data_IF_540866596046
#
_entry.id   IF_540866596046
#
_cell.length_a   1.000
_cell.length_b   1.000
_cell.length_c   1.000
_cell.angle_alpha   90.00
_cell.angle_beta   90.00
_cell.angle_gamma   90.00
#
_symmetry.space_group_name_H-M   'P 1'
#
loop_
_entity.id
_entity.type
_entity.pdbx_description
1 polymer ?
#
# COMPACT_ATOMS: atom_id res chain seq x y z
N UNK A 1 -73.74 -15.86 36.05
CA UNK A 1 -72.78 -15.27 36.49
C UNK A 1 -71.41 -15.61 35.36
N UNK A 2 -72.06 -15.82 34.22
CA UNK A 2 -71.22 -16.29 32.83
C UNK A 2 -70.80 -15.14 31.90
N UNK A 3 -71.40 -13.94 32.09
CA UNK A 3 -71.87 -13.06 30.68
C UNK A 3 -70.70 -11.85 31.17
N UNK A 4 -70.09 -11.39 32.39
CA UNK A 4 -68.48 -10.76 32.51
C UNK A 4 -67.66 -11.26 31.43
N UNK A 5 -67.33 -12.74 31.85
CA UNK A 5 -66.21 -13.09 31.24
C UNK A 5 -66.18 -12.99 29.89
N UNK A 6 -67.17 -13.08 29.12
CA UNK A 6 -67.63 -13.29 27.41
C UNK A 6 -67.21 -11.41 27.21
N UNK A 7 -67.90 -10.90 27.91
CA UNK A 7 -67.50 -9.57 27.98
C UNK A 7 -66.20 -8.71 27.64
N UNK A 8 -65.47 -9.39 28.42
CA UNK A 8 -63.64 -8.57 28.66
C UNK A 8 -62.66 -9.67 28.00
N UNK A 9 -63.33 -10.48 27.47
CA UNK A 9 -62.79 -11.74 26.42
C UNK A 9 -63.33 -11.32 25.10
N UNK A 10 -64.14 -10.58 24.96
CA UNK A 10 -64.46 -9.97 23.67
C UNK A 10 -64.09 -8.36 23.51
N UNK A 11 -63.73 -7.53 24.54
CA UNK A 11 -62.59 -6.17 24.86
C UNK A 11 -61.37 -6.59 24.42
N UNK A 12 -60.75 -7.82 24.81
CA UNK A 12 -59.14 -7.90 24.40
C UNK A 12 -59.00 -8.24 22.73
N UNK A 13 -60.27 -9.21 22.38
CA UNK A 13 -59.95 -9.75 20.69
C UNK A 13 -60.29 -8.45 20.02
N UNK A 14 -61.30 -7.89 20.08
CA UNK A 14 -61.70 -6.46 19.58
C UNK A 14 -60.46 -5.07 19.73
N UNK A 15 -59.89 -4.96 20.82
CA UNK A 15 -58.16 -4.51 21.24
C UNK A 15 -57.19 -4.94 20.96
N UNK A 16 -56.98 -5.95 20.21
CA UNK A 16 -55.82 -6.40 19.35
C UNK A 16 -55.92 -5.47 18.25
N UNK A 17 -54.78 -4.40 18.06
CA UNK A 17 -54.35 -3.39 16.84
C UNK A 17 -53.72 -5.11 16.39
N UNK A 18 -53.87 -4.91 15.23
CA UNK A 18 -52.90 -5.64 14.31
C UNK A 18 -51.50 -5.06 14.29
N UNK A 19 -50.55 -5.06 14.99
CA UNK A 19 -49.66 -5.00 14.23
C UNK A 19 -48.90 -4.95 13.21
N UNK A 20 -48.68 -4.43 12.23
CA UNK A 20 -48.82 -3.98 10.85
C UNK A 20 -47.18 -4.96 10.64
N UNK A 21 -47.41 -6.45 10.01
CA UNK A 21 -46.09 -7.04 10.22
C UNK A 21 -45.73 -6.81 8.47
N UNK A 22 -44.38 -6.58 9.07
CA UNK A 22 -43.51 -5.95 7.30
C UNK A 22 -43.68 -7.15 6.44
N UNK A 23 -43.87 -6.83 4.90
CA UNK A 23 -44.16 -7.30 3.83
C UNK A 23 -43.15 -7.84 3.10
N UNK A 24 -42.84 -8.83 2.91
CA UNK A 24 -41.89 -9.87 1.91
C UNK A 24 -41.71 -9.34 1.11
N UNK A 25 -42.78 -8.09 0.21
CA UNK A 25 -42.15 -7.34 -0.89
C UNK A 25 -41.43 -5.67 -0.06
N UNK A 26 -41.81 -5.68 1.44
CA UNK A 26 -40.84 -4.57 1.36
C UNK A 26 -39.35 -4.54 1.82
N UNK A 27 -39.12 -6.13 2.46
CA UNK A 27 -37.85 -6.51 2.06
C UNK A 27 -37.08 -6.80 0.98
N UNK A 28 -37.74 -7.22 0.22
CA UNK A 28 -37.73 -7.61 -0.97
C UNK A 28 -36.89 -6.00 -1.95
N UNK A 29 -37.85 -5.09 -2.18
CA UNK A 29 -37.03 -3.83 -2.51
C UNK A 29 -36.27 -2.88 -1.45
N UNK A 30 -36.12 -3.13 -0.73
CA UNK A 30 -35.01 -3.19 0.31
C UNK A 30 -33.65 -3.57 0.14
N UNK A 31 -33.68 -4.68 -0.11
CA UNK A 31 -32.22 -5.70 -0.23
C UNK A 31 -31.82 -5.45 -1.82
N UNK A 32 -32.67 -5.11 -2.64
CA UNK A 32 -33.10 -4.92 -4.08
C UNK A 32 -31.91 -2.85 -4.22
N UNK A 33 -32.24 -2.35 -3.14
CA UNK A 33 -31.68 -0.92 -3.33
C UNK A 33 -30.26 -1.23 -2.76
N UNK A 34 -30.24 -1.76 -1.76
CA UNK A 34 -28.48 -2.06 -1.34
C UNK A 34 -27.81 -3.05 -2.64
N UNK A 35 -28.13 -3.78 -2.81
CA UNK A 35 -27.82 -4.30 -3.66
C UNK A 35 -27.08 -3.92 -4.83
N UNK A 36 -27.64 -2.45 -5.46
CA UNK A 36 -27.57 -1.75 -6.08
C UNK A 36 -26.28 -0.79 -5.97
N UNK A 37 -26.61 -0.27 -4.77
CA UNK A 37 -25.68 0.84 -4.22
C UNK A 37 -24.41 -0.23 -4.09
N UNK A 38 -23.98 -1.59 -3.51
CA UNK A 38 -23.05 -2.04 -3.38
C UNK A 38 -22.26 -2.30 -4.32
N UNK A 39 -22.74 -2.68 -5.49
CA UNK A 39 -22.44 -2.83 -6.51
C UNK A 39 -21.36 -1.73 -7.43
N UNK A 40 -22.21 -0.14 -6.87
CA UNK A 40 -21.18 0.89 -7.30
C UNK A 40 -19.93 1.04 -6.56
N UNK A 41 -20.75 0.45 -5.07
CA UNK A 41 -19.51 1.47 -3.84
C UNK A 41 -18.67 0.20 -3.79
N UNK A 42 -18.68 -1.11 -3.76
CA UNK A 42 -17.13 -2.16 -3.28
C UNK A 42 -16.31 -1.58 -4.32
N UNK A 43 -16.42 -2.00 -5.40
CA UNK A 43 -15.31 -1.55 -6.07
C UNK A 43 -14.62 -0.48 -6.39
N UNK A 44 -15.03 0.94 -5.68
CA UNK A 44 -14.13 2.11 -5.50
C UNK A 44 -14.01 1.80 -4.18
N UNK A 45 -14.59 1.24 -2.94
CA UNK A 45 -13.75 1.63 -1.85
C UNK A 45 -12.88 0.50 -1.73
N UNK A 46 -12.75 -1.46 -2.47
CA UNK A 46 -11.56 -1.58 -2.61
C UNK A 46 -9.93 -0.90 -2.81
N UNK A 47 -10.54 -0.22 -4.38
CA UNK A 47 -9.35 0.53 -5.43
C UNK A 47 -8.96 1.31 -4.04
N UNK A 48 -9.32 2.53 -3.42
CA UNK A 48 -9.43 3.40 -1.95
C UNK A 48 -8.51 2.50 -0.96
N UNK A 49 -8.65 1.34 -0.53
CA UNK A 49 -8.19 0.37 0.21
C UNK A 49 -6.89 0.18 0.03
N UNK A 50 -6.37 -0.56 -1.74
CA UNK A 50 -5.10 -0.29 -2.39
C UNK A 50 -4.67 0.80 -2.34
N UNK A 51 -5.09 1.99 -2.83
CA UNK A 51 -4.27 2.94 -2.51
C UNK A 51 -3.36 3.47 -1.09
N UNK A 52 -4.33 3.14 -0.34
CA UNK A 52 -3.91 3.77 0.79
C UNK A 52 -2.91 2.39 1.23
N UNK A 53 -2.80 1.17 1.05
CA UNK A 53 -1.77 0.07 1.24
C UNK A 53 -0.40 0.61 0.32
N UNK A 54 -0.65 0.78 -0.69
CA UNK A 54 0.19 1.54 -1.69
C UNK A 54 1.16 2.55 -1.08
N UNK A 55 0.33 3.55 -0.45
CA UNK A 55 0.95 4.69 0.28
C UNK A 55 1.74 4.58 1.33
N UNK A 56 1.86 3.49 2.12
CA UNK A 56 2.26 3.00 3.22
C UNK A 56 4.23 2.42 2.45
N UNK A 57 3.62 1.70 1.21
CA UNK A 57 4.98 1.32 0.67
C UNK A 57 5.79 2.35 -0.23
N UNK A 58 4.87 3.27 -0.62
CA UNK A 58 5.68 4.33 -1.07
C UNK A 58 6.15 5.39 0.40
N UNK A 59 5.89 5.33 1.07
CA UNK A 59 6.10 6.17 2.40
C UNK A 59 7.88 5.51 2.81
N UNK A 60 7.34 4.60 3.05
CA UNK A 60 8.29 3.58 3.40
C UNK A 60 9.62 3.61 2.61
N UNK A 61 9.63 2.77 1.45
CA UNK A 61 10.61 3.16 0.43
C UNK A 61 11.43 4.58 0.49
N UNK A 62 10.34 5.54 0.26
CA UNK A 62 10.97 6.74 0.03
C UNK A 62 11.70 7.25 1.69
N UNK A 63 11.40 6.87 2.61
CA UNK A 63 12.03 6.88 4.21
C UNK A 63 13.20 6.30 4.62
N UNK A 64 13.06 4.96 3.59
CA UNK A 64 14.57 4.76 3.49
C UNK A 64 15.63 5.12 2.16
N UNK A 65 15.19 5.52 1.16
CA UNK A 65 16.00 6.21 0.52
C UNK A 65 16.53 7.37 0.88
N UNK A 66 15.65 8.58 1.50
CA UNK A 66 16.05 9.40 2.85
C UNK A 66 17.70 9.09 3.68
N UNK A 67 17.19 7.92 4.42
CA UNK A 67 18.00 7.58 4.94
C UNK A 67 18.77 6.68 4.84
N UNK A 68 19.52 6.34 3.61
CA UNK A 68 20.30 5.32 2.94
C UNK A 68 21.39 7.61 2.78
N UNK A 69 20.58 8.19 1.85
CA UNK A 69 21.69 8.92 1.93
C UNK A 69 21.88 10.00 2.75
N UNK A 70 21.66 9.79 4.45
CA UNK A 70 21.60 10.64 5.57
C UNK A 70 22.90 9.67 5.87
N UNK A 71 22.85 8.13 5.70
CA UNK A 71 23.81 7.32 6.52
C UNK A 71 25.12 7.39 6.00
N UNK A 72 24.91 7.39 4.42
CA UNK A 72 25.88 7.61 3.67
C UNK A 72 27.06 9.18 3.77
N UNK A 73 26.46 9.90 4.38
CA UNK A 73 26.41 11.33 4.58
C UNK A 73 27.60 10.83 5.96
N UNK A 74 27.43 10.10 6.57
CA UNK A 74 28.14 10.41 7.66
C UNK A 74 28.63 8.91 8.01
N UNK A 75 28.89 7.87 7.42
CA UNK A 75 29.77 6.43 7.48
C UNK A 75 30.47 6.38 6.31
N UNK A 76 30.52 7.11 4.84
CA UNK A 76 30.87 6.80 3.64
C UNK A 76 30.65 5.57 2.94
N UNK A 77 29.64 5.10 3.36
CA UNK A 77 29.09 3.83 2.91
C UNK A 77 27.87 3.72 3.08
N UNK A 78 27.21 3.01 2.23
CA UNK A 78 25.65 2.51 2.62
C UNK A 78 25.07 1.48 3.28
N UNK A 79 24.14 1.75 3.96
CA UNK A 79 23.68 0.65 4.78
C UNK A 79 23.35 -0.32 4.18
N UNK A 80 24.03 -1.67 4.82
CA UNK A 80 23.20 -2.93 4.27
C UNK A 80 22.25 -3.17 4.38
N UNK A 81 21.73 -3.01 5.14
CA UNK A 81 20.15 -3.52 5.73
C UNK A 81 19.45 -2.27 6.40
N UNK A 82 17.50 -2.40 6.66
CA UNK A 82 17.26 -1.65 7.31
C UNK A 82 16.97 -1.39 8.57
N UNK A 83 17.52 -2.72 9.14
CA UNK A 83 17.87 -2.46 11.35
C UNK A 83 18.71 -1.50 10.96
N UNK A 84 20.15 -1.70 10.15
CA UNK A 84 21.06 -0.45 10.53
C UNK A 84 21.08 1.24 10.50
N UNK A 85 20.03 1.17 9.79
CA UNK A 85 19.21 2.67 8.79
C UNK A 85 18.45 3.09 10.38
N UNK A 86 18.08 2.04 11.63
CA UNK A 86 17.48 2.64 12.53
C UNK A 86 16.29 3.90 12.77
N UNK A 87 15.54 3.88 11.58
CA UNK A 87 14.38 4.65 11.12
C UNK A 87 13.18 3.80 12.01
N UNK A 88 13.32 2.67 12.23
CA UNK A 88 12.37 1.99 12.70
C UNK A 88 10.76 1.73 12.13
N UNK A 89 11.82 1.39 10.80
CA UNK A 89 10.42 0.57 9.79
C UNK A 89 11.20 -0.95 10.16
N UNK A 90 9.57 -1.56 10.08
CA UNK A 90 9.75 -3.29 10.14
C UNK A 90 9.82 -3.39 8.71
N UNK A 91 10.64 -4.75 8.35
CA UNK A 91 11.24 -5.42 6.80
C UNK A 91 9.70 -5.85 7.02
N UNK A 92 8.84 -6.66 7.93
CA UNK A 92 7.65 -7.17 7.65
C UNK A 92 6.51 -6.27 7.78
N UNK A 93 5.68 -5.75 6.60
CA UNK A 93 4.20 -5.04 7.10
C UNK A 93 3.19 -6.61 6.74
N UNK A 94 2.39 -6.23 7.00
CA UNK A 94 0.58 -6.73 6.88
C UNK A 94 0.91 -7.00 5.67
N UNK A 95 1.20 -5.81 4.23
CA UNK A 95 0.83 -5.84 3.04
C UNK A 95 2.41 -6.01 2.18
N UNK A 96 3.47 -6.04 2.52
CA UNK A 96 4.35 -5.71 1.85
C UNK A 96 5.68 -6.48 2.73
N UNK A 97 7.05 -6.88 1.97
CA UNK A 97 8.29 -6.92 2.60
C UNK A 97 9.19 -6.43 2.12
N UNK A 98 10.00 -5.87 2.74
CA UNK A 98 10.80 -4.60 2.60
C UNK A 98 12.66 -5.19 2.81
N UNK A 99 12.85 -5.19 1.55
CA UNK A 99 14.46 -5.53 1.73
C UNK A 99 15.68 -4.78 0.77
N UNK A 100 16.50 -4.37 1.75
CA UNK A 100 17.53 -3.76 1.14
C UNK A 100 18.76 -4.77 0.76
N UNK A 101 19.32 -4.25 -0.87
CA UNK A 101 20.24 -5.21 -1.04
C UNK A 101 21.28 -4.05 -1.60
N UNK A 102 22.50 -4.26 -0.91
CA UNK A 102 23.83 -3.82 -1.32
C UNK A 102 24.21 -4.09 -2.50
N UNK A 103 24.01 -2.97 -3.77
CA UNK A 103 24.82 -3.12 -4.89
C UNK A 103 25.65 -2.45 -5.02
N UNK A 104 26.56 -3.26 -4.26
CA UNK A 104 28.51 -2.80 -4.68
C UNK A 104 28.56 -1.33 -3.94
N UNK A 105 29.76 -0.62 -3.59
CA UNK A 105 30.04 0.46 -2.98
C UNK A 105 29.32 1.93 -3.65
N UNK A 106 28.78 1.78 -4.36
CA UNK A 106 27.84 3.32 -5.07
C UNK A 106 26.59 3.39 -4.66
N UNK A 107 25.94 2.65 -4.57
CA UNK A 107 25.03 2.14 -4.20
C UNK A 107 23.91 1.52 -3.79
N UNK A 108 22.50 1.46 -3.53
CA UNK A 108 21.26 0.73 -2.67
C UNK A 108 20.40 0.30 -3.97
N UNK A 109 19.80 -0.37 -3.19
CA UNK A 109 18.51 -0.22 -3.86
C UNK A 109 17.59 -0.98 -2.32
N UNK A 110 16.05 -0.75 -2.36
CA UNK A 110 15.34 -1.41 -1.32
C UNK A 110 13.70 -1.44 -2.35
N UNK A 111 13.48 -3.02 -2.09
CA UNK A 111 12.79 -3.75 -2.81
C UNK A 111 11.58 -3.39 -1.50
N UNK A 112 10.21 -2.86 -1.68
CA UNK A 112 8.80 -2.96 -1.90
C UNK A 112 8.07 -3.88 -1.80
N UNK A 113 8.28 -5.52 -1.91
CA UNK A 113 7.67 -6.59 -2.61
C UNK A 113 6.52 -6.37 -1.85
N UNK A 114 5.17 -6.40 -2.57
CA UNK A 114 3.81 -6.33 -2.31
C UNK A 114 3.63 -8.24 -2.16
N UNK A 115 2.71 -8.63 -1.03
CA UNK A 115 2.31 -9.41 -0.80
C UNK A 115 0.54 -9.82 -1.17
N UNK A 116 0.28 -8.93 -1.54
CA UNK A 116 -1.23 -8.48 -2.03
C UNK A 116 -1.66 -8.42 -3.65
N UNK A 117 -1.99 -9.57 -4.12
CA UNK A 117 -1.92 -9.47 -6.22
C UNK A 117 -3.20 -8.17 -6.01
N UNK A 118 -3.69 -7.63 -5.16
CA UNK A 118 -4.43 -6.17 -5.83
C UNK A 118 -3.40 -4.87 -5.57
N UNK A 119 -2.11 -5.16 -5.11
CA UNK A 119 -1.07 -3.56 -4.81
C UNK A 119 0.01 -3.87 -5.64
N UNK A 120 0.89 -3.21 -6.02
CA UNK A 120 2.13 -3.19 -6.87
C UNK A 120 3.13 -3.04 -5.66
N UNK A 121 4.30 -3.80 -6.13
CA UNK A 121 5.53 -3.19 -5.92
C UNK A 121 6.15 -2.19 -6.21
N UNK A 122 7.15 -1.65 -5.22
CA UNK A 122 7.77 -0.43 -5.05
C UNK A 122 9.67 -0.94 -4.96
N UNK A 123 10.33 0.07 -5.57
CA UNK A 123 11.53 0.05 -5.57
C UNK A 123 12.13 1.59 -5.05
N UNK A 124 13.32 1.30 -4.32
CA UNK A 124 13.68 2.88 -3.81
C UNK A 124 15.29 2.43 -4.40
N UNK A 125 15.89 3.38 -5.13
CA UNK A 125 17.09 2.93 -5.63
C UNK A 125 18.05 4.69 -4.97
N UNK A 126 19.00 4.36 -4.44
CA UNK A 126 19.62 5.26 -4.07
C UNK A 126 21.41 5.28 -4.56
N UNK A 127 21.82 6.15 -5.41
CA UNK A 127 23.23 5.46 -5.79
C UNK A 127 23.90 7.01 -6.00
N UNK A 128 24.96 7.35 -5.81
CA UNK A 128 26.37 8.06 -6.09
C UNK A 128 26.46 8.41 -7.72
N UNK A 129 26.30 9.92 -8.14
CA UNK A 129 26.06 10.42 -9.31
C UNK A 129 27.29 11.76 -9.59
N UNK A 130 27.89 11.73 -10.05
CA UNK A 130 28.93 12.93 -10.57
C UNK A 130 28.67 13.92 -11.44
N UNK A 131 27.68 14.65 -11.97
CA UNK A 131 28.08 15.53 -13.49
C UNK A 131 28.68 16.09 -13.33
N UNK A 132 29.29 15.92 -14.46
CA UNK A 132 30.72 16.48 -15.65
C UNK A 132 31.22 17.95 -14.90
N UNK A 133 32.20 17.83 -13.86
CA UNK A 133 32.45 18.91 -13.46
C UNK A 133 31.84 19.39 -12.40
N UNK A 134 31.40 18.79 -11.87
CA UNK A 134 30.62 19.07 -10.44
C UNK A 134 31.24 17.95 -9.26
N UNK A 135 30.71 17.99 -8.15
CA UNK A 135 30.64 16.99 -6.82
C UNK A 135 30.28 15.83 -6.80
N UNK A 136 30.23 14.66 -6.57
CA UNK A 136 29.32 13.45 -6.30
C UNK A 136 28.35 14.00 -5.53
N UNK A 137 27.01 14.01 -5.54
CA UNK A 137 25.80 13.79 -4.68
C UNK A 137 25.21 12.21 -4.71
N UNK A 138 24.90 12.21 -3.88
CA UNK A 138 23.37 10.83 -4.00
C UNK A 138 22.35 11.67 -4.44
N UNK A 139 21.78 10.31 -5.64
CA UNK A 139 20.53 10.45 -6.06
C UNK A 139 19.69 9.81 -5.51
N UNK A 140 18.24 9.49 -5.37
CA UNK A 140 17.34 9.04 -5.08
C UNK A 140 16.11 8.66 -6.01
N UNK A 141 15.60 7.53 -6.87
CA UNK A 141 14.77 7.19 -7.18
C UNK A 141 13.76 6.52 -6.45
N UNK A 142 12.31 6.78 -6.96
CA UNK A 142 11.62 5.53 -6.60
C UNK A 142 10.99 5.01 -7.79
N UNK A 143 10.84 3.72 -7.64
CA UNK A 143 10.13 2.98 -8.64
C UNK A 143 8.59 2.27 -8.05
N UNK A 144 7.79 2.45 -9.03
CA UNK A 144 6.63 1.83 -9.27
C UNK A 144 6.57 0.52 -10.01
N UNK A 145 5.99 -0.13 -9.83
CA UNK A 145 5.57 -2.01 -10.57
C UNK A 145 4.65 -1.34 -11.50
N UNK A 146 5.02 -1.80 -13.29
CA UNK A 146 3.57 -1.52 -13.99
C UNK A 146 2.22 -2.18 -13.70
N UNK A 147 2.19 -3.42 -13.06
CA UNK A 147 1.10 -4.28 -12.79
C UNK A 147 1.23 -4.44 -11.24
N UNK A 148 -0.60 -4.39 -11.07
CA UNK A 148 -0.31 -5.24 -9.48
C UNK A 148 0.13 -6.60 -9.48
N UNK A 149 0.62 -6.98 -8.34
CA UNK A 149 0.92 -8.29 -8.65
C UNK A 149 1.64 -8.55 -6.93
N UNK A 150 2.57 -9.67 -6.88
CA UNK A 150 3.32 -10.30 -5.96
C UNK A 150 4.77 -10.25 -5.96
N UNK A 151 5.00 -9.86 -7.18
CA UNK A 151 6.19 -9.83 -8.16
C UNK A 151 7.18 -8.82 -7.54
N UNK A 152 8.71 -9.05 -7.10
CA UNK A 152 9.60 -7.97 -6.88
C UNK A 152 9.66 -7.71 -8.16
N UNK A 153 9.85 -5.99 -7.88
CA UNK A 153 10.52 -5.03 -9.58
C UNK A 153 11.86 -5.68 -9.78
N UNK A 154 12.22 -6.46 -10.85
CA UNK A 154 13.86 -6.24 -11.01
C UNK A 154 14.83 -5.58 -10.95
N UNK A 155 15.84 -6.47 -10.23
CA UNK A 155 16.68 -5.49 -9.81
C UNK A 155 17.45 -4.27 -10.99
N UNK A 156 17.96 -2.99 -10.54
CA UNK A 156 18.03 -1.85 -11.17
C UNK A 156 19.47 -2.39 -12.43
N UNK A 157 19.18 -1.76 -13.51
CA UNK A 157 20.20 -2.25 -14.96
C UNK A 157 21.20 -0.70 -14.18
N UNK A 158 21.18 -0.34 -13.59
CA UNK A 158 22.21 0.66 -13.45
C UNK A 158 23.73 0.33 -12.53
N UNK A 159 24.68 0.42 -13.05
CA UNK A 159 26.39 -0.01 -12.50
C UNK A 159 26.10 0.69 -11.14
N UNK A 160 26.08 -0.18 -10.11
CA UNK A 160 26.55 0.13 -8.91
C UNK A 160 28.58 -0.25 -7.94
N UNK A 161 28.96 -1.19 -9.18
CA UNK A 161 30.16 -2.00 -8.74
C UNK A 161 30.93 -1.19 -8.61
N UNK A 162 31.75 0.25 -8.66
CA UNK A 162 32.23 1.59 -8.66
C UNK A 162 31.87 2.15 -6.98
N UNK A 163 32.86 2.24 -6.00
CA UNK A 163 32.48 3.40 -5.10
C UNK A 163 32.93 4.79 -5.79
N UNK A 164 33.14 4.73 -7.06
CA UNK A 164 33.36 5.97 -7.85
C UNK A 164 31.88 6.20 -8.32
N UNK A 165 31.52 7.65 -8.16
CA UNK A 165 30.11 8.24 -8.58
C UNK A 165 29.79 7.93 -10.28
N UNK A 166 28.72 7.20 -10.45
CA UNK A 166 27.99 7.21 -11.83
C UNK A 166 28.61 8.67 -12.68
N UNK A 167 28.93 8.73 -14.17
CA UNK A 167 29.24 10.15 -14.44
C UNK A 167 28.50 10.46 -15.97
N UNK A 168 27.12 9.83 -15.29
CA UNK A 168 26.45 9.50 -16.68
C UNK A 168 25.21 10.84 -16.00
N UNK A 169 24.91 11.80 -16.88
CA UNK A 169 23.94 12.45 -16.67
C UNK A 169 22.25 11.93 -16.12
N UNK A 170 21.97 10.14 -16.58
CA UNK A 170 20.97 9.58 -16.59
C UNK A 170 20.80 9.18 -15.05
N UNK A 171 19.17 9.32 -14.55
CA UNK A 171 19.39 8.82 -13.24
C UNK A 171 18.68 7.59 -13.23
N UNK A 172 19.14 6.67 -11.96
CA UNK A 172 19.17 5.24 -11.98
C UNK A 172 17.44 4.94 -12.66
N UNK A 173 17.79 3.97 -14.01
CA UNK A 173 16.01 3.54 -14.47
C UNK A 173 16.11 2.55 -13.58
N UNK A 174 14.73 2.28 -13.60
CA UNK A 174 13.93 1.10 -13.13
C UNK A 174 13.26 -0.05 -14.12
N UNK A 175 14.38 -0.99 -13.88
CA UNK A 175 14.13 -2.80 -14.54
C UNK A 175 12.32 -2.62 -14.67
N UNK A 176 11.91 -2.53 -15.90
CA UNK A 176 10.88 -2.95 -15.84
C UNK A 176 9.17 -2.37 -14.88
N UNK A 177 9.94 -1.66 -14.62
CA UNK A 177 9.14 -0.28 -13.64
C UNK A 177 8.97 1.07 -14.15
N UNK A 178 7.79 1.82 -13.60
CA UNK A 178 8.02 3.20 -13.83
C UNK A 178 8.82 4.24 -12.84
N UNK A 179 9.31 5.11 -12.74
CA UNK A 179 9.85 5.77 -11.92
C UNK A 179 8.66 7.18 -11.77
N UNK A 180 8.78 7.12 -10.38
CA UNK A 180 8.26 8.01 -9.62
C UNK A 180 8.40 9.44 -9.73
#
# INVERSE_FOLDING_TARGET
MKTSLKANLLKHLIGKKEEGGFTLIELLVVIIIIGILAAIALPSFLNQANKARQSEAKTYVGSVNRAQQAYRLENTEFAPDITTLGIGIVEDTTYYGYAVTAAGEGGTYTDGTSKDVGVKSYQGIVQLKQPAGEDATSVAVLCEAEEAGTDPIDAPTTNFDSAEPTTTDADPECAGAKTL
#
